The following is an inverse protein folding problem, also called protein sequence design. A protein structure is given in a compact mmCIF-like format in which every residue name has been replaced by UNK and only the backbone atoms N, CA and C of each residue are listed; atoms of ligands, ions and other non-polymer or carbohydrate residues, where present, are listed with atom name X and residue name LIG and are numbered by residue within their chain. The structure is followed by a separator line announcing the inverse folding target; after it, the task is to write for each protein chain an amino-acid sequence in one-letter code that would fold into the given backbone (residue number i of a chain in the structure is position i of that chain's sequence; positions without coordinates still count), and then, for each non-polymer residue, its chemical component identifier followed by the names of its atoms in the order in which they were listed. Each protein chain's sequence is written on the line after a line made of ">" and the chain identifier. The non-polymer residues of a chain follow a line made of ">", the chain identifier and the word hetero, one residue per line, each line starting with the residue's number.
data_IF_670752043694
#
_entry.id   IF_670752043694
#
_cell.length_a   1.000
_cell.length_b   1.000
_cell.length_c   1.000
_cell.angle_alpha   90.00
_cell.angle_beta   90.00
_cell.angle_gamma   90.00
#
_symmetry.space_group_name_H-M   'P 1'
#
loop_
_entity.id
_entity.type
_entity.pdbx_description
1 polymer ?
#
# COMPACT_ATOMS: atom_id res chain seq x y z
N UNK A 1 13.25 4.08 -26.40
CA UNK A 1 11.73 4.69 -25.62
C UNK A 1 11.04 3.45 -25.32
N UNK A 2 10.70 3.30 -24.23
CA UNK A 2 9.32 2.16 -23.88
C UNK A 2 7.88 2.50 -25.42
N UNK A 3 7.50 1.76 -25.44
CA UNK A 3 6.08 1.91 -26.46
C UNK A 3 5.38 1.91 -25.25
N UNK A 4 4.44 3.16 -24.73
CA UNK A 4 3.42 2.89 -23.79
C UNK A 4 2.06 2.27 -24.29
N UNK A 5 1.51 1.38 -23.53
CA UNK A 5 0.55 0.73 -24.17
C UNK A 5 -0.82 1.06 -23.80
N UNK A 6 -1.34 -0.08 -23.34
CA UNK A 6 -2.68 0.18 -22.90
C UNK A 6 -3.15 0.65 -21.68
N UNK A 7 -3.84 1.79 -20.87
CA UNK A 7 -4.11 2.22 -19.82
C UNK A 7 -5.23 0.63 -19.43
N UNK A 8 -4.62 0.10 -17.86
CA UNK A 8 -5.43 -1.02 -17.11
C UNK A 8 -6.33 -0.40 -15.93
N UNK A 9 -5.30 0.90 -15.67
CA UNK A 9 -6.14 1.36 -14.21
C UNK A 9 -6.20 2.59 -14.66
N UNK A 10 -6.81 3.46 -13.50
CA UNK A 10 -6.87 4.76 -13.39
C UNK A 10 -7.11 5.84 -12.08
N UNK A 11 -6.59 6.44 -11.60
CA UNK A 11 -7.49 7.48 -10.85
C UNK A 11 -7.52 9.25 -11.13
N UNK A 12 -8.73 9.20 -10.74
CA UNK A 12 -8.75 10.78 -10.59
C UNK A 12 -8.64 11.78 -8.73
N UNK A 13 -7.47 12.11 -8.31
CA UNK A 13 -7.16 12.65 -6.80
C UNK A 13 -6.41 14.07 -7.14
N UNK A 14 -6.67 14.81 -6.19
CA UNK A 14 -5.46 16.06 -5.64
C UNK A 14 -4.09 15.70 -5.28
N UNK A 15 -3.62 15.10 -5.90
CA UNK A 15 -1.62 14.35 -5.98
C UNK A 15 -1.02 15.51 -5.36
N UNK A 16 -0.89 17.08 -6.08
CA UNK A 16 0.11 18.19 -5.94
C UNK A 16 -0.42 19.09 -4.73
N UNK A 17 -1.74 18.65 -4.37
CA UNK A 17 -1.93 19.64 -3.07
C UNK A 17 -2.89 21.30 -3.98
N UNK A 18 -3.06 21.73 -4.99
CA UNK A 18 -3.20 22.19 -5.52
C UNK A 18 -5.06 23.06 -5.98
N UNK A 19 -5.64 21.54 -5.16
CA UNK A 19 -6.95 21.71 -5.15
C UNK A 19 -7.95 21.06 -6.30
N UNK A 20 -6.98 20.68 -7.15
CA UNK A 20 -7.42 20.11 -8.64
C UNK A 20 -7.61 18.61 -8.31
N UNK A 21 -8.06 17.87 -9.40
CA UNK A 21 -7.76 17.08 -9.52
C UNK A 21 -6.82 16.38 -10.58
N UNK A 22 -5.70 15.99 -10.68
CA UNK A 22 -5.14 15.23 -11.17
C UNK A 22 -5.31 13.74 -12.10
N UNK A 23 -4.68 13.30 -12.89
CA UNK A 23 -4.72 11.68 -13.67
C UNK A 23 -3.49 11.27 -13.46
N UNK A 24 -3.79 9.99 -12.56
CA UNK A 24 -2.90 9.06 -12.51
C UNK A 24 -3.29 7.94 -13.41
N UNK A 25 -2.51 7.52 -14.40
CA UNK A 25 -2.30 6.12 -15.06
C UNK A 25 -1.87 5.40 -14.67
N UNK A 26 -2.57 4.08 -15.04
CA UNK A 26 -1.36 2.48 -15.16
C UNK A 26 -1.10 1.91 -16.09
N UNK A 27 0.24 2.19 -16.72
CA UNK A 27 -0.01 1.22 -18.29
C UNK A 27 0.80 0.26 -18.73
N UNK A 28 0.28 -0.90 -18.57
CA UNK A 28 1.24 -1.84 -19.16
C UNK A 28 2.07 -1.56 -20.63
N UNK A 29 3.59 -1.55 -20.05
CA UNK A 29 4.99 -1.09 -20.85
C UNK A 29 5.09 -2.30 -21.72
N UNK A 30 5.31 -2.55 -23.13
CA UNK A 30 5.61 -3.31 -24.08
C UNK A 30 6.97 -3.05 -24.13
N UNK A 31 8.01 -3.74 -23.64
CA UNK A 31 9.27 -3.53 -24.54
C UNK A 31 9.62 -4.99 -25.14
N UNK A 32 9.85 -4.35 -26.61
CA UNK A 32 9.98 -4.97 -27.75
C UNK A 32 11.70 -6.06 -27.21
N UNK A 33 12.39 -5.19 -26.72
CA UNK A 33 13.74 -5.74 -26.42
C UNK A 33 14.50 -6.63 -24.99
N UNK A 34 13.32 -6.40 -24.53
CA UNK A 34 13.62 -7.31 -23.51
C UNK A 34 11.86 -7.99 -22.45
N UNK A 35 12.18 -9.38 -22.37
CA UNK A 35 11.20 -10.23 -22.05
C UNK A 35 10.49 -10.18 -20.19
N UNK A 36 10.80 -8.58 -19.92
CA UNK A 36 9.67 -8.28 -18.39
C UNK A 36 8.85 -7.26 -18.75
N UNK A 37 7.42 -7.58 -18.02
CA UNK A 37 6.54 -6.52 -18.34
C UNK A 37 7.07 -5.59 -17.17
N UNK A 38 6.94 -4.19 -17.65
CA UNK A 38 7.04 -3.00 -16.71
C UNK A 38 5.57 -2.48 -16.54
N UNK A 39 5.15 -2.25 -15.66
CA UNK A 39 4.11 -0.91 -15.06
C UNK A 39 4.50 0.68 -15.17
N UNK A 40 3.84 1.35 -16.45
CA UNK A 40 4.63 2.62 -15.54
C UNK A 40 3.49 3.25 -15.05
N UNK A 41 3.40 3.87 -14.07
CA UNK A 41 2.11 4.94 -13.36
C UNK A 41 2.72 6.59 -13.88
N UNK A 42 1.70 6.81 -14.71
CA UNK A 42 2.36 8.14 -15.19
C UNK A 42 0.77 9.23 -14.49
N UNK A 43 1.45 10.27 -13.72
CA UNK A 43 0.70 11.50 -13.25
C UNK A 43 0.68 12.74 -14.15
N UNK A 44 -0.61 12.50 -14.52
CA UNK A 44 -0.79 13.94 -15.62
C UNK A 44 -1.36 15.06 -14.46
N UNK A 45 -0.76 16.18 -14.08
CA UNK A 45 -1.31 17.33 -13.17
C UNK A 45 -2.20 18.35 -14.04
N UNK A 46 -3.29 19.09 -13.64
CA UNK A 46 -4.06 19.44 -13.69
C UNK A 46 -3.14 21.13 -14.65
N UNK A 47 -2.15 21.29 -14.44
CA UNK A 47 -1.65 21.92 -15.13
C UNK A 47 -1.22 21.66 -16.48
N UNK A 48 -1.09 20.26 -16.81
CA UNK A 48 -0.73 19.67 -17.68
C UNK A 48 0.89 19.06 -17.93
N UNK A 49 1.35 18.94 -16.55
CA UNK A 49 2.72 18.47 -16.44
C UNK A 49 2.66 17.01 -16.11
N UNK A 50 3.63 16.37 -16.68
CA UNK A 50 3.51 14.68 -16.58
C UNK A 50 4.92 14.19 -16.13
N UNK A 51 4.67 13.76 -14.97
CA UNK A 51 5.21 13.11 -14.16
C UNK A 51 5.33 11.42 -14.13
N UNK A 52 6.30 9.99 -14.62
CA UNK A 52 6.07 8.66 -14.70
C UNK A 52 7.34 7.80 -13.94
N UNK A 53 7.09 7.23 -13.42
CA UNK A 53 7.44 6.04 -12.42
C UNK A 53 7.23 4.58 -13.03
N UNK A 54 8.38 4.30 -13.57
CA UNK A 54 8.30 2.44 -14.34
C UNK A 54 8.80 1.81 -12.39
N UNK A 55 7.25 1.22 -12.72
CA UNK A 55 7.52 0.54 -11.48
C UNK A 55 8.37 -1.07 -11.60
N UNK A 56 9.35 -1.59 -10.49
CA UNK A 56 9.48 -2.96 -11.22
C UNK A 56 8.92 -4.25 -11.42
N UNK A 57 8.87 -4.97 -12.35
CA UNK A 57 7.50 -6.22 -12.15
C UNK A 57 7.26 -7.19 -11.04
N UNK A 58 6.78 -6.31 -10.37
CA UNK A 58 5.63 -6.75 -10.15
C UNK A 58 4.50 -7.57 -10.97
N UNK A 59 3.91 -8.69 -11.28
CA UNK A 59 3.09 -8.95 -12.03
C UNK A 59 1.94 -8.35 -12.61
N UNK A 60 1.33 -8.63 -13.79
CA UNK A 60 0.82 -7.44 -14.82
C UNK A 60 -0.38 -7.41 -13.80
N UNK A 61 -0.76 -7.64 -12.49
CA UNK A 61 -1.53 -7.29 -11.06
C UNK A 61 -1.05 -5.91 -10.65
N UNK A 62 -0.38 -4.74 -10.97
CA UNK A 62 0.09 -4.26 -10.21
C UNK A 62 -0.66 -2.62 -10.43
N UNK A 63 -1.97 -2.77 -9.91
CA UNK A 63 -3.26 -2.08 -9.90
C UNK A 63 -3.41 -0.82 -8.80
N UNK A 64 -4.02 -0.11 -9.22
CA UNK A 64 -4.72 0.92 -8.52
C UNK A 64 -5.36 0.18 -7.76
N UNK A 65 -5.04 0.51 -5.99
CA UNK A 65 -6.38 -0.14 -4.96
C UNK A 65 -6.92 0.78 -4.64
N UNK A 66 -6.46 1.92 -4.48
CA UNK A 66 -7.35 3.37 -4.08
C UNK A 66 -6.48 4.88 -4.30
N UNK A 67 -7.20 5.55 -3.61
CA UNK A 67 -6.50 6.74 -3.60
C UNK A 67 -6.81 7.65 -2.09
N UNK A 68 -6.12 7.88 -0.94
CA UNK A 68 -6.26 8.69 0.28
C UNK A 68 -5.11 9.35 0.54
N UNK A 69 -5.06 10.19 1.47
CA UNK A 69 -4.09 10.80 2.15
C UNK A 69 -3.38 9.77 3.16
N UNK A 70 -2.95 9.22 2.71
CA UNK A 70 -1.75 8.18 3.35
C UNK A 70 -1.25 8.70 4.50
N UNK A 71 -0.65 9.96 4.32
CA UNK A 71 0.96 10.30 4.77
C UNK A 71 0.29 11.83 5.63
N UNK A 72 -1.07 12.49 5.39
CA UNK A 72 -1.66 13.15 6.65
C UNK A 72 -0.93 14.70 6.04
N UNK A 73 -0.54 15.07 5.32
CA UNK A 73 -0.32 16.38 4.09
C UNK A 73 -1.50 16.87 3.29
N UNK A 74 -2.81 16.31 3.26
CA UNK A 74 -4.22 16.48 2.86
C UNK A 74 -3.93 16.52 1.73
N UNK A 75 -3.16 15.73 1.00
CA UNK A 75 -3.10 15.50 -0.62
C UNK A 75 -3.23 13.89 -0.98
N UNK A 76 -3.84 13.50 -1.78
CA UNK A 76 -4.04 12.21 -1.90
C UNK A 76 -2.78 11.34 -2.92
N UNK A 77 -2.69 10.29 -1.93
CA UNK A 77 -1.41 9.75 -2.48
C UNK A 77 -2.05 8.22 -3.02
N UNK A 78 -1.41 7.47 -3.94
CA UNK A 78 -1.67 6.62 -4.23
C UNK A 78 -1.41 5.44 -3.99
N UNK A 79 -2.31 4.08 -3.57
CA UNK A 79 -2.55 3.01 -2.76
C UNK A 79 -2.46 1.66 -3.85
N UNK A 80 -0.99 1.22 -3.89
CA UNK A 80 -1.07 0.28 -4.74
C UNK A 80 -0.56 -1.08 -5.26
N UNK A 81 -1.47 -2.21 -5.68
CA UNK A 81 -0.86 -3.55 -5.54
C UNK A 81 0.74 -3.83 -6.32
N UNK A 82 1.54 -4.24 -5.23
CA UNK A 82 2.51 -4.25 -5.97
C UNK A 82 3.12 -6.31 -5.83
N UNK A 83 2.35 -6.87 -5.99
CA UNK A 83 2.14 -8.41 -5.85
C UNK A 83 1.14 -9.07 -5.20
N UNK A 84 0.83 -10.01 -5.76
CA UNK A 84 0.12 -10.82 -4.73
C UNK A 84 1.05 -12.48 -4.58
N UNK A 85 0.70 -13.02 -3.33
CA UNK A 85 0.66 -14.22 -2.76
C UNK A 85 -0.72 -14.90 -3.39
N UNK A 86 -0.51 -16.27 -3.16
CA UNK A 86 -2.35 -17.47 -3.05
C UNK A 86 -2.82 -16.73 -2.52
N UNK A 87 -3.40 -15.59 -0.93
CA UNK A 87 -3.92 -15.59 -0.56
C UNK A 87 -3.58 -13.89 1.04
N UNK A 88 -2.33 -13.16 0.29
CA UNK A 88 -2.35 -12.16 0.07
C UNK A 88 -1.60 -10.94 -0.63
N UNK A 89 -2.00 -10.19 -0.72
CA UNK A 89 -1.60 -9.11 -1.56
C UNK A 89 -0.51 -7.44 -1.04
N UNK A 90 0.48 -8.09 -1.75
CA UNK A 90 1.97 -6.60 -1.33
C UNK A 90 0.91 -5.74 -2.11
N UNK A 91 1.46 -4.47 -1.04
CA UNK A 91 0.92 -3.27 -1.40
C UNK A 91 2.11 -2.22 -1.43
N UNK A 92 2.09 -1.30 -1.97
CA UNK A 92 3.22 -0.01 -2.21
C UNK A 92 2.19 1.24 -1.58
N UNK A 93 2.62 2.73 -2.04
CA UNK A 93 2.17 3.79 -1.85
C UNK A 93 2.85 4.29 -2.77
N UNK A 94 2.59 4.97 -3.62
CA UNK A 94 2.99 6.03 -4.64
C UNK A 94 2.65 7.64 -4.04
N UNK A 95 3.67 8.60 -3.55
CA UNK A 95 3.15 9.58 -3.59
C UNK A 95 4.08 10.96 -4.65
N UNK A 96 3.56 12.68 -4.82
CA UNK A 96 4.23 13.23 -5.53
C UNK A 96 4.66 14.14 -4.22
N UNK A 97 6.25 13.84 -4.48
CA UNK A 97 7.52 14.79 -3.91
C UNK A 97 8.30 15.38 -4.57
N UNK A 98 8.57 16.75 -4.40
CA UNK A 98 9.30 17.76 -4.95
C UNK A 98 9.41 18.16 -6.38
N UNK A 99 8.20 17.64 -7.12
CA UNK A 99 7.89 17.46 -8.34
C UNK A 99 8.12 16.28 -8.99
N UNK A 100 7.78 15.02 -8.67
CA UNK A 100 8.35 14.18 -8.62
C UNK A 100 7.35 13.01 -7.78
N UNK A 101 6.99 12.00 -9.29
CA UNK A 101 6.27 11.04 -8.96
C UNK A 101 6.94 9.83 -8.12
N UNK A 102 7.16 9.29 -6.74
CA UNK A 102 7.57 8.40 -6.28
C UNK A 102 7.23 7.48 -5.59
N UNK A 103 7.69 6.11 -5.14
CA UNK A 103 7.67 5.04 -4.72
C UNK A 103 7.67 5.37 -3.51
N UNK A 104 6.82 5.48 -2.24
CA UNK A 104 7.56 5.36 -0.72
C UNK A 104 8.39 4.52 -0.30
N UNK A 105 9.58 4.61 0.55
CA UNK A 105 10.60 3.68 0.65
C UNK A 105 11.00 4.33 2.22
N UNK A 106 11.60 2.73 2.33
CA UNK A 106 11.64 2.93 4.10
C UNK A 106 13.43 2.48 3.99
N UNK A 107 14.20 3.03 4.64
CA UNK A 107 16.00 2.75 4.82
C UNK A 107 16.48 2.75 3.01
N UNK A 108 15.85 3.52 2.32
CA UNK A 108 16.61 3.95 0.93
C UNK A 108 15.81 2.41 -0.23
N UNK A 109 15.10 1.73 0.65
CA UNK A 109 14.33 0.67 -0.36
C UNK A 109 13.22 1.01 -0.16
N UNK A 110 12.06 1.00 -1.98
CA UNK A 110 10.49 0.80 -1.46
C UNK A 110 10.15 -0.07 -0.49
N UNK A 111 9.10 0.22 0.07
CA UNK A 111 8.86 -0.54 0.82
C UNK A 111 7.46 -1.46 0.72
N UNK A 112 7.33 -1.99 1.31
CA UNK A 112 6.07 -3.42 1.31
C UNK A 112 5.32 -3.84 2.03
N UNK A 113 4.29 -3.59 2.06
CA UNK A 113 3.20 -4.15 3.19
C UNK A 113 2.32 -5.75 2.30
N UNK A 114 1.97 -6.08 3.24
CA UNK A 114 1.29 -6.83 2.94
C UNK A 114 -0.47 -6.98 3.79
N UNK A 115 -1.63 -7.51 3.20
CA UNK A 115 -2.66 -7.31 3.83
C UNK A 115 -3.48 -8.84 3.25
N UNK A 116 -4.71 -9.41 3.51
CA UNK A 116 -4.99 -10.29 3.39
C UNK A 116 -4.44 -11.75 4.07
N UNK A 117 -4.73 -12.76 3.69
CA UNK A 117 -4.24 -14.11 4.87
C UNK A 117 -5.24 -15.53 4.04
N UNK A 118 -4.73 -16.01 5.29
CA UNK A 118 -5.29 -17.21 5.55
C UNK A 118 -6.25 -17.89 6.90
N UNK A 119 -6.98 -18.61 7.20
CA UNK A 119 -7.58 -18.72 8.35
C UNK A 119 -6.88 -18.87 9.80
N UNK A 120 -5.55 -19.03 9.08
CA UNK A 120 -4.44 -19.42 10.43
C UNK A 120 -3.11 -18.29 10.58
N UNK A 121 -3.49 -17.41 9.35
CA UNK A 121 -2.80 -16.52 9.05
C UNK A 121 -3.25 -14.88 8.48
N UNK A 122 -3.11 -13.81 9.02
CA UNK A 122 -3.53 -12.73 8.69
C UNK A 122 -2.61 -11.40 8.57
N UNK A 123 -2.72 -11.16 7.36
CA UNK A 123 -1.94 -9.68 7.60
C UNK A 123 -2.88 -8.53 7.44
N UNK A 124 -2.80 -7.32 8.15
CA UNK A 124 -3.32 -5.53 7.85
C UNK A 124 -2.69 -4.58 7.62
N UNK A 125 -3.27 -3.30 6.99
CA UNK A 125 -2.67 -2.52 6.91
C UNK A 125 -3.58 -1.24 7.08
N UNK A 126 -3.13 -0.33 8.15
CA UNK A 126 -4.03 0.75 8.21
C UNK A 126 -3.31 2.05 8.38
N UNK A 127 -3.80 3.22 7.33
CA UNK A 127 -3.08 4.37 7.50
C UNK A 127 -4.01 5.36 8.78
N UNK A 128 -3.31 5.25 10.00
CA UNK A 128 -4.10 6.00 10.53
C UNK A 128 -3.49 7.39 11.09
N UNK A 129 -4.42 8.34 11.37
CA UNK A 129 -3.66 9.48 12.09
C UNK A 129 -4.22 9.60 13.48
N UNK A 130 -2.90 9.70 14.12
CA UNK A 130 -2.51 10.17 15.48
C UNK A 130 -2.77 11.81 15.52
N UNK A 131 -2.84 12.02 16.84
CA UNK A 131 -2.83 13.94 17.03
C UNK A 131 -1.71 14.27 16.40
N UNK A 132 -0.32 13.65 16.89
CA UNK A 132 0.62 14.34 15.86
C UNK A 132 1.79 13.82 15.06
N UNK A 133 0.74 12.64 14.59
CA UNK A 133 1.68 11.45 13.24
C UNK A 133 0.09 11.27 12.46
N UNK A 134 1.29 11.27 11.28
CA UNK A 134 0.22 9.98 10.72
C UNK A 134 1.13 8.77 10.37
N UNK A 135 0.70 7.82 10.58
CA UNK A 135 1.09 6.48 10.62
C UNK A 135 0.45 5.59 10.09
N UNK A 136 1.66 4.43 9.00
CA UNK A 136 1.36 3.36 8.45
C UNK A 136 1.26 2.12 9.77
N UNK A 137 0.38 1.33 9.80
CA UNK A 137 0.12 0.24 10.60
C UNK A 137 0.34 -0.98 9.78
N UNK A 138 1.05 -1.76 9.93
CA UNK A 138 1.52 -2.99 9.58
C UNK A 138 1.49 -4.02 10.41
N UNK A 139 -0.03 -5.09 10.11
CA UNK A 139 -0.50 -5.82 11.39
C UNK A 139 0.20 -7.25 11.08
N UNK A 140 0.74 -8.16 11.88
CA UNK A 140 0.78 -9.88 11.42
C UNK A 140 -0.19 -10.55 12.06
N UNK A 141 -0.99 -11.70 12.02
CA UNK A 141 -1.58 -12.81 13.21
C UNK A 141 -1.34 -13.95 12.71
N UNK A 142 -1.11 -14.51 13.94
CA UNK A 142 -0.81 -16.26 13.31
C UNK A 142 -1.46 -17.28 14.98
N UNK A 143 -2.06 -18.23 14.61
CA UNK A 143 -2.23 -19.13 15.49
C UNK A 143 -1.37 -20.32 15.75
N UNK A 144 0.19 -20.60 15.36
CA UNK A 144 1.01 -21.25 14.82
C UNK A 144 1.45 -22.35 16.03
N UNK A 145 1.58 -21.05 17.14
CA UNK A 145 2.23 -21.47 18.53
C UNK A 145 0.77 -22.58 19.62
N UNK A 146 -0.65 -22.16 19.53
CA UNK A 146 -1.32 -23.00 20.05
C UNK A 146 -2.96 -22.74 18.81
N UNK A 147 -3.79 -23.71 19.28
CA UNK A 147 -5.35 -23.35 18.63
C UNK A 147 -5.88 -22.45 19.63
N UNK A 148 -5.51 -22.52 21.18
CA UNK A 148 -6.40 -21.71 21.62
C UNK A 148 -5.50 -19.85 21.71
N UNK A 149 -5.06 -19.73 21.04
CA UNK A 149 -4.00 -18.45 21.34
C UNK A 149 -4.13 -17.44 19.48
N UNK A 150 -3.99 -16.39 19.10
CA UNK A 150 -3.40 -16.02 18.39
C UNK A 150 -2.40 -14.87 18.75
N UNK A 151 -0.90 -15.42 18.25
CA UNK A 151 0.09 -14.10 18.35
C UNK A 151 0.26 -13.36 17.13
N UNK A 152 0.28 -12.06 17.75
CA UNK A 152 -0.16 -10.89 17.31
C UNK A 152 1.08 -9.89 16.93
N UNK A 153 1.85 -9.45 16.06
CA UNK A 153 2.90 -8.18 15.62
C UNK A 153 2.05 -6.95 15.37
N UNK A 154 2.22 -5.78 15.79
CA UNK A 154 1.77 -4.32 14.99
C UNK A 154 3.44 -3.40 14.83
N UNK A 155 3.81 -3.54 13.41
CA UNK A 155 4.49 -2.46 13.12
C UNK A 155 4.04 -0.94 12.96
N UNK A 156 4.83 0.13 13.62
CA UNK A 156 4.05 1.16 13.41
C UNK A 156 5.60 1.89 13.20
N UNK A 157 5.08 2.58 11.52
CA UNK A 157 5.84 3.43 10.56
C UNK A 157 5.43 4.65 10.36
N UNK A 158 6.53 5.59 10.52
CA UNK A 158 5.74 6.93 10.77
C UNK A 158 6.97 7.96 9.38
N UNK A 159 6.09 8.75 9.03
CA UNK A 159 6.62 9.60 7.95
C UNK A 159 7.61 10.63 8.58
N UNK A 160 9.26 10.30 7.74
CA UNK A 160 10.32 11.11 8.45
C UNK A 160 10.22 12.14 7.12
N UNK A 161 9.85 12.34 5.77
CA UNK A 161 9.39 12.90 4.96
C UNK A 161 8.26 12.56 4.24
N UNK A 162 8.09 12.98 3.28
CA UNK A 162 6.63 12.49 2.31
C UNK A 162 7.06 11.77 1.64
N UNK A 163 7.86 11.12 1.68
CA UNK A 163 8.19 9.69 0.69
C UNK A 163 8.83 9.04 1.24
N UNK A 164 9.23 9.31 2.99
CA UNK A 164 10.41 8.13 3.71
C UNK A 164 9.63 8.03 5.16
N UNK A 165 9.24 6.97 4.96
CA UNK A 165 8.96 6.42 5.91
C UNK A 165 10.20 5.37 7.13
N UNK A 166 9.80 5.77 8.51
CA UNK A 166 10.74 4.94 8.96
C UNK A 166 9.78 3.63 10.46
N UNK A 167 10.18 2.67 10.96
CA UNK A 167 9.91 1.97 11.65
C UNK A 167 10.11 2.87 13.15
N UNK A 168 8.98 3.20 13.20
CA UNK A 168 8.59 3.67 14.55
C UNK A 168 8.86 2.54 16.38
N UNK A 169 7.92 1.64 15.88
CA UNK A 169 7.80 0.41 17.02
C UNK A 169 7.37 -0.54 16.59
N UNK A 170 7.76 -1.87 17.07
CA UNK A 170 7.13 -2.80 17.12
C UNK A 170 6.49 -3.26 18.57
N UNK A 171 5.21 -3.70 18.49
CA UNK A 171 3.96 -4.00 19.72
C UNK A 171 4.11 -5.26 19.53
N UNK A 172 4.19 -6.82 20.43
CA UNK A 172 3.87 -7.77 20.25
C UNK A 172 3.15 -8.43 21.42
N UNK A 173 1.41 -8.95 20.99
CA UNK A 173 0.74 -9.42 21.85
C UNK A 173 0.12 -10.41 21.57
N UNK A 174 -1.22 -11.47 22.59
CA UNK A 174 -1.74 -12.68 22.37
C UNK A 174 -2.84 -12.00 22.41
N UNK A 175 -3.81 -12.93 21.66
CA UNK A 175 -5.51 -13.00 21.86
C UNK A 175 -5.75 -13.83 22.07
N UNK A 176 -6.01 -14.59 23.74
CA UNK A 176 -6.69 -15.71 23.94
C UNK A 176 -8.08 -16.00 23.19
N UNK A 177 -8.42 -17.16 22.71
CA UNK A 177 -9.66 -17.61 22.62
C UNK A 177 -10.14 -18.80 23.16
N UNK A 178 -11.36 -18.75 23.46
CA UNK A 178 -11.76 -19.44 24.45
C UNK A 178 -12.22 -21.28 23.69
N UNK A 179 -12.19 -21.07 22.75
CA UNK A 179 -12.16 -22.86 21.87
C UNK A 179 -11.28 -22.73 20.57
N UNK A 180 -10.63 -24.44 20.73
CA UNK A 180 -9.74 -24.43 19.47
C UNK A 180 -9.87 -23.76 18.65
N UNK A 181 -8.88 -23.18 17.79
CA UNK A 181 -9.24 -22.65 16.19
C UNK A 181 -10.28 -21.45 16.16
N UNK A 182 -11.11 -20.90 17.14
CA UNK A 182 -11.20 -19.82 16.97
C UNK A 182 -11.19 -18.40 16.47
N UNK A 183 -11.62 -18.20 15.35
CA UNK A 183 -10.96 -16.87 14.95
C UNK A 183 -11.12 -15.18 15.86
N UNK A 184 -10.06 -14.63 16.08
CA UNK A 184 -10.04 -13.89 16.89
C UNK A 184 -11.02 -12.47 16.49
N UNK A 185 -11.91 -11.86 17.69
CA UNK A 185 -12.78 -10.86 17.35
C UNK A 185 -12.07 -9.52 16.21
N UNK A 186 -12.96 -9.12 15.38
CA UNK A 186 -12.85 -7.85 14.36
C UNK A 186 -11.82 -8.24 13.38
N UNK A 187 -11.75 -9.37 12.78
CA UNK A 187 -11.13 -9.67 11.49
C UNK A 187 -10.55 -8.83 10.87
N UNK A 188 -11.59 -7.97 10.18
CA UNK A 188 -11.22 -7.25 9.42
C UNK A 188 -9.97 -5.81 9.65
N UNK A 189 -9.84 -6.55 11.18
CA UNK A 189 -8.29 -5.50 11.48
C UNK A 189 -7.08 -6.50 11.29
N UNK A 190 -7.08 -7.42 10.81
CA UNK A 190 -5.85 -8.57 10.51
C UNK A 190 -5.79 -9.11 9.41
N UNK A 191 -6.92 -8.81 8.47
CA UNK A 191 -6.79 -9.24 7.32
C UNK A 191 -6.99 -7.95 6.29
N UNK A 192 -7.74 -7.00 6.53
CA UNK A 192 -7.89 -6.03 5.74
C UNK A 192 -6.87 -4.86 5.41
N UNK A 193 -7.36 -3.73 4.43
CA UNK A 193 -6.39 -2.72 4.33
C UNK A 193 -7.52 -1.40 4.76
N UNK A 194 -6.86 -0.70 5.71
CA UNK A 194 -7.49 0.55 5.80
C UNK A 194 -7.33 1.71 5.66
N UNK A 195 -7.24 2.64 4.82
CA UNK A 195 -6.83 4.01 4.15
C UNK A 195 -7.85 4.98 4.43
N UNK A 196 -8.52 5.84 5.18
CA UNK A 196 -9.04 6.96 5.11
C UNK A 196 -10.56 6.33 4.32
N UNK A 197 -10.89 6.41 3.63
CA UNK A 197 -12.00 5.95 2.47
C UNK A 197 -11.80 4.49 2.03
N UNK A 198 -10.57 4.61 1.93
CA UNK A 198 -10.29 2.86 1.39
C UNK A 198 -10.43 1.81 1.94
N UNK A 199 -11.27 1.07 2.15
CA UNK A 199 -11.06 -0.29 3.03
C UNK A 199 -11.81 -1.18 2.11
N UNK A 200 -11.00 -2.23 2.29
CA UNK A 200 -10.98 -3.80 1.90
C UNK A 200 -10.89 -4.37 3.13
N UNK A 201 -11.93 -5.99 3.54
CA UNK A 201 -11.65 -6.87 3.75
C UNK A 201 -11.12 -7.85 3.03
N UNK A 202 -10.52 -8.34 4.26
CA UNK A 202 -9.35 -9.70 3.74
C UNK A 202 -9.82 -11.07 4.10
#
# INVERSE_FOLDING_TARGET
>A
MAVLGNTVASAQADFDCDGRADRLEFITGINAARQAPKAIARLVLATGAVHELALDAVDDSSSLIGTADVNGDRCDDAIVSVGHGASTTWTSFLVYDRGELRRVEENGKPVMFLFGGSVRHGNAVECRQEKDASEIVARGISDFASDLQWDTVEDVHRWSTRSQLVLWSTTRAVIAVSVPNAMPPDQDRYWGLSCGSVKLAG
#
